data_IF_009708614036
#
_entry.id   IF_009708614036
#
_cell.length_a   1.000
_cell.length_b   1.000
_cell.length_c   1.000
_cell.angle_alpha   90.00
_cell.angle_beta   90.00
_cell.angle_gamma   90.00
#
_symmetry.space_group_name_H-M   'P 1'
#
loop_
_entity.id
_entity.type
_entity.pdbx_description
1 polymer ?
#
# COMPACT_ATOMS: atom_id res chain seq x y z
N UNK A 1 -4.38 -6.26 -18.82
CA UNK A 1 -4.09 -4.13 -18.09
C UNK A 1 -3.28 -4.36 -16.91
N UNK A 2 -2.45 -3.53 -17.16
CA UNK A 2 -1.48 -3.29 -15.94
C UNK A 2 -1.65 -2.15 -15.49
N UNK A 3 -1.46 -1.60 -13.90
CA UNK A 3 -1.56 -0.53 -13.78
C UNK A 3 -0.39 -0.26 -12.67
N UNK A 4 -0.12 1.37 -12.38
CA UNK A 4 0.95 1.48 -11.11
C UNK A 4 0.01 2.11 -10.54
N UNK A 5 0.58 1.83 -9.02
CA UNK A 5 -1.01 2.53 -7.96
C UNK A 5 0.26 2.90 -6.94
N UNK A 6 -0.42 3.64 -6.65
CA UNK A 6 0.73 4.12 -4.60
C UNK A 6 -0.40 4.83 -3.69
N UNK A 7 -0.56 4.58 -2.60
CA UNK A 7 -0.98 4.93 -1.72
C UNK A 7 -0.22 5.78 -0.76
N UNK A 8 -0.39 7.07 -0.05
CA UNK A 8 -0.05 7.86 0.86
C UNK A 8 -0.41 8.08 1.73
N UNK A 9 0.27 7.89 3.06
CA UNK A 9 -0.84 8.23 4.25
C UNK A 9 -0.08 8.63 5.17
N UNK A 10 -0.36 8.95 6.32
CA UNK A 10 -0.03 9.94 7.30
C UNK A 10 -0.21 8.87 8.24
N UNK A 11 0.87 8.61 9.29
CA UNK A 11 0.83 7.65 10.77
C UNK A 11 0.77 8.52 11.72
N UNK A 12 -0.24 8.69 12.51
CA UNK A 12 -0.74 8.80 13.85
C UNK A 12 0.08 8.15 14.93
N UNK A 13 0.64 9.07 16.12
CA UNK A 13 1.16 8.69 16.85
C UNK A 13 2.63 7.92 17.34
N UNK A 14 3.18 8.56 15.96
CA UNK A 14 4.38 7.59 15.79
C UNK A 14 5.22 8.82 16.07
N UNK A 15 6.08 8.94 16.78
CA UNK A 15 7.03 10.05 17.56
C UNK A 15 8.84 9.69 16.80
N UNK A 16 9.15 8.72 16.40
CA UNK A 16 10.31 8.12 15.93
C UNK A 16 10.41 7.52 14.29
N UNK A 17 11.54 8.20 13.87
CA UNK A 17 11.97 7.92 12.56
C UNK A 17 12.06 6.76 12.46
N UNK A 18 13.01 5.84 13.45
CA UNK A 18 13.20 4.81 13.71
C UNK A 18 12.21 3.73 13.60
N UNK A 19 10.85 3.98 14.43
CA UNK A 19 9.99 3.14 14.30
C UNK A 19 9.50 3.33 12.71
N UNK A 20 9.31 4.25 12.08
CA UNK A 20 8.76 4.61 10.63
C UNK A 20 9.69 3.93 9.75
N UNK A 21 10.84 3.41 10.06
CA UNK A 21 11.68 2.87 9.31
C UNK A 21 11.54 1.54 9.73
N UNK A 22 11.05 0.82 10.75
CA UNK A 22 10.79 -0.43 11.20
C UNK A 22 9.72 -1.02 10.82
N UNK A 23 8.27 0.02 10.44
CA UNK A 23 7.34 -0.30 10.34
C UNK A 23 7.06 -0.67 8.29
N UNK A 24 8.21 0.26 7.97
CA UNK A 24 8.22 0.28 6.45
C UNK A 24 9.56 -1.19 5.74
N UNK A 25 9.90 -1.31 6.92
CA UNK A 25 10.70 -2.40 6.23
C UNK A 25 9.77 -4.02 6.57
N UNK A 26 8.90 -4.07 7.36
CA UNK A 26 7.68 -5.38 7.68
C UNK A 26 6.89 -4.95 6.47
N UNK A 27 6.16 -3.83 6.15
CA UNK A 27 5.16 -3.50 4.76
C UNK A 27 6.10 -4.28 3.55
N UNK A 28 7.14 -3.72 3.41
CA UNK A 28 7.92 -3.89 2.21
C UNK A 28 8.28 -5.56 2.32
N UNK A 29 8.78 -5.80 3.65
CA UNK A 29 8.68 -7.44 3.47
C UNK A 29 7.70 -8.70 3.06
N UNK A 30 6.13 -7.52 3.68
CA UNK A 30 4.94 -8.33 3.37
C UNK A 30 4.74 -8.65 2.19
N UNK A 31 4.85 -7.15 1.15
CA UNK A 31 4.86 -6.60 -0.47
C UNK A 31 5.76 -8.14 -1.06
N UNK A 32 6.75 -8.09 -0.73
CA UNK A 32 7.66 -9.16 -0.88
C UNK A 32 7.26 -10.59 -1.52
N UNK A 33 6.70 -10.62 0.21
CA UNK A 33 5.94 -12.10 -0.13
C UNK A 33 5.04 -12.70 -0.77
N UNK A 34 3.83 -11.34 -1.34
CA UNK A 34 3.19 -11.33 -1.71
C UNK A 34 3.84 -11.19 -3.41
N UNK A 35 4.37 -10.58 -3.77
CA UNK A 35 4.83 -11.00 -5.20
C UNK A 35 5.17 -12.18 -5.60
N UNK A 36 6.61 -12.95 -4.59
CA UNK A 36 6.89 -14.13 -4.53
C UNK A 36 5.50 -15.48 -4.91
N UNK A 37 3.93 -15.04 -3.92
CA UNK A 37 3.05 -15.58 -4.32
C UNK A 37 2.08 -15.61 -6.02
N UNK A 38 2.28 -14.37 -6.05
CA UNK A 38 0.93 -13.78 -6.94
C UNK A 38 2.20 -13.11 -8.20
N UNK A 39 1.91 -13.74 -9.09
CA UNK A 39 2.42 -13.28 -10.50
C UNK A 39 1.90 -12.29 -10.65
N UNK A 40 0.72 -11.83 -10.69
CA UNK A 40 0.05 -9.85 -10.92
C UNK A 40 0.22 -9.17 -10.36
N UNK A 41 1.74 -9.53 -9.35
CA UNK A 41 2.41 -8.15 -8.81
C UNK A 41 3.54 -7.96 -9.16
N UNK A 42 4.31 -6.71 -9.05
CA UNK A 42 5.37 -6.42 -9.16
C UNK A 42 6.25 -5.00 -8.92
N UNK A 43 7.05 -4.90 -8.90
CA UNK A 43 7.64 -3.64 -8.46
C UNK A 43 7.12 -2.63 -7.23
N UNK A 44 6.76 -2.94 -6.07
CA UNK A 44 6.59 -3.18 -4.66
C UNK A 44 7.79 -2.29 -4.35
N UNK A 45 7.34 -1.03 -4.09
CA UNK A 45 7.80 -0.24 -3.09
C UNK A 45 7.11 0.31 -2.20
N UNK A 46 8.39 1.22 -0.77
CA UNK A 46 7.59 1.88 0.34
C UNK A 46 8.55 3.23 0.74
N UNK A 47 8.39 4.38 0.45
CA UNK A 47 8.89 5.45 0.81
C UNK A 47 8.84 5.67 1.94
N UNK A 48 9.28 6.85 2.42
CA UNK A 48 9.30 7.15 3.77
C UNK A 48 9.36 8.85 3.70
N UNK A 49 9.02 9.48 4.71
CA UNK A 49 9.37 11.03 4.62
C UNK A 49 8.84 11.64 6.01
N UNK A 50 10.03 12.23 6.72
CA UNK A 50 10.48 12.14 7.81
C UNK A 50 10.78 13.54 8.02
N UNK A 51 10.56 14.44 7.14
CA UNK A 51 10.98 15.52 7.10
C UNK A 51 10.28 16.41 7.47
N UNK A 52 8.61 16.27 7.45
CA UNK A 52 7.52 17.52 7.92
C UNK A 52 7.46 16.82 9.14
N UNK A 53 6.76 17.81 10.26
CA UNK A 53 5.87 16.62 11.54
C UNK A 53 5.04 15.62 11.55
N UNK A 54 5.15 15.52 10.25
CA UNK A 54 4.05 14.41 10.15
C UNK A 54 4.70 13.05 9.02
N UNK A 55 4.75 12.31 9.70
CA UNK A 55 5.16 11.25 9.05
C UNK A 55 4.70 10.26 8.40
N UNK A 56 5.18 10.22 7.12
CA UNK A 56 4.06 9.86 5.67
C UNK A 56 5.00 8.96 5.26
N UNK A 57 3.89 7.45 5.08
CA UNK A 57 4.51 6.39 4.35
C UNK A 57 4.04 6.56 2.73
N UNK A 58 4.50 5.83 1.73
CA UNK A 58 3.96 5.70 0.20
C UNK A 58 4.36 4.31 -0.20
N UNK A 59 3.33 3.57 -0.24
CA UNK A 59 3.32 2.24 -1.00
C UNK A 59 2.72 2.12 -2.30
N UNK A 60 4.03 1.78 -3.30
CA UNK A 60 4.11 1.57 -4.34
C UNK A 60 4.05 0.24 -4.98
N UNK A 61 3.07 -0.19 -5.99
CA UNK A 61 3.14 -1.72 -6.45
C UNK A 61 2.39 -1.33 -7.91
N UNK A 62 3.17 -2.60 -8.95
CA UNK A 62 2.73 -2.77 -10.05
C UNK A 62 1.41 -3.83 -10.43
N UNK A 63 0.66 -3.80 -10.77
CA UNK A 63 -0.67 -5.07 -10.72
C UNK A 63 -1.44 -5.20 -11.67
N UNK A 64 -1.53 -6.73 -12.52
CA UNK A 64 -2.00 -6.87 -14.00
C UNK A 64 -3.33 -7.46 -13.51
N UNK A 65 -4.29 -6.82 -14.54
CA UNK A 65 -5.78 -7.44 -14.56
C UNK A 65 -6.33 -7.69 -15.74
N UNK A 66 -7.41 -8.06 -15.50
CA UNK A 66 -8.68 -8.21 -16.51
C UNK A 66 -9.04 -7.25 -16.93
N UNK A 67 -9.78 -6.19 -16.30
CA UNK A 67 -10.23 -4.57 -16.59
C UNK A 67 -9.27 -4.00 -15.23
N UNK A 68 -9.88 -2.20 -15.35
CA UNK A 68 -9.40 -1.20 -14.52
C UNK A 68 -9.97 -1.90 -12.60
N UNK A 69 -11.34 -1.97 -12.90
CA UNK A 69 -12.08 -1.88 -11.75
C UNK A 69 -11.32 -3.29 -10.49
N UNK A 70 -11.28 -4.75 -11.49
CA UNK A 70 -10.69 -5.73 -11.10
C UNK A 70 -9.04 -5.51 -10.54
N UNK A 71 -8.30 -4.70 -11.26
CA UNK A 71 -6.80 -4.41 -11.06
C UNK A 71 -6.96 -3.56 -9.87
N UNK A 72 -7.55 -2.83 -9.99
CA UNK A 72 -7.59 -1.43 -8.48
C UNK A 72 -8.24 -2.58 -7.10
N UNK A 73 -9.00 -3.33 -7.29
CA UNK A 73 -9.43 -3.70 -6.47
C UNK A 73 -8.48 -4.82 -5.91
N UNK A 74 -7.48 -5.23 -6.86
CA UNK A 74 -6.84 -7.00 -6.59
C UNK A 74 -5.68 -6.31 -5.92
N UNK A 75 -5.06 -4.43 -6.31
CA UNK A 75 -4.30 -3.87 -5.61
C UNK A 75 -4.55 -3.05 -4.61
N UNK A 76 -5.58 -2.80 -4.21
CA UNK A 76 -6.56 -2.34 -2.70
C UNK A 76 -5.88 -3.63 -1.51
N UNK A 77 -6.73 -4.85 -2.11
CA UNK A 77 -6.46 -6.15 -1.12
C UNK A 77 -5.22 -6.52 -0.81
N UNK A 78 -4.43 -6.13 -2.17
CA UNK A 78 -2.59 -6.51 -1.59
C UNK A 78 -1.92 -5.40 -0.93
N UNK A 79 -2.27 -4.66 -0.95
CA UNK A 79 -1.50 -3.42 0.17
C UNK A 79 -2.14 -3.85 1.18
N UNK A 80 -3.58 -3.90 1.36
CA UNK A 80 -4.16 -3.89 2.69
C UNK A 80 -3.89 -5.39 3.26
N UNK A 81 -3.60 -6.45 2.41
CA UNK A 81 -2.73 -7.70 3.25
C UNK A 81 -1.47 -7.60 3.62
N UNK A 82 -0.83 -6.45 2.85
CA UNK A 82 0.55 -6.34 3.47
C UNK A 82 0.40 -5.51 4.63
N UNK A 83 -0.62 -4.18 5.07
CA UNK A 83 -0.08 -3.59 6.06
C UNK A 83 -0.47 -4.26 6.98
N UNK A 84 -1.72 -5.54 7.13
CA UNK A 84 -1.99 -6.25 8.13
C UNK A 84 -1.37 -7.12 8.42
N UNK A 85 -0.34 -7.62 7.61
CA UNK A 85 1.04 -9.00 7.97
C UNK A 85 1.85 -7.50 8.59
N UNK A 86 1.81 -6.73 8.51
CA UNK A 86 2.99 -5.95 9.42
C UNK A 86 2.49 -5.58 10.52
N UNK A 87 1.21 -5.68 10.80
CA UNK A 87 0.65 -5.30 12.48
C UNK A 87 -0.09 -3.98 12.31
N UNK A 88 -0.40 -3.36 11.21
CA UNK A 88 -1.13 -2.37 10.83
C UNK A 88 -2.74 -2.68 10.61
N UNK A 89 -3.30 -1.75 10.65
CA UNK A 89 -4.64 -1.45 9.97
C UNK A 89 -5.29 -0.60 9.35
N UNK A 90 -6.56 -1.32 8.92
CA UNK A 90 -7.22 0.06 7.36
C UNK A 90 -8.54 0.43 8.09
N UNK A 91 -8.49 0.82 8.85
CA UNK A 91 -9.81 0.93 9.50
C UNK A 91 -10.95 1.78 8.51
N UNK A 92 -10.64 2.89 7.67
CA UNK A 92 -11.46 3.50 7.07
C UNK A 92 -11.60 2.65 5.74
N UNK A 93 -11.05 1.61 5.40
CA UNK A 93 -11.16 0.79 3.88
C UNK A 93 -12.14 -0.30 4.00
N UNK A 94 -12.51 -0.65 5.20
CA UNK A 94 -13.94 -1.63 5.87
C UNK A 94 -15.11 -0.38 5.73
N UNK A 95 -15.23 0.43 5.78
CA UNK A 95 -16.33 1.02 5.72
C UNK A 95 -16.93 1.59 4.59
N UNK A 96 -15.92 1.70 3.38
CA UNK A 96 -16.24 2.10 1.77
C UNK A 96 -16.86 0.88 1.37
N UNK A 97 -17.37 0.01 1.66
CA UNK A 97 -17.81 -1.63 1.06
C UNK A 97 -17.24 -1.91 -0.70
N UNK A 98 -15.74 -1.43 -0.42
CA UNK A 98 -15.32 -1.94 -1.52
C UNK A 98 -15.42 -0.97 -3.04
N UNK A 99 -16.54 0.07 -2.84
CA UNK A 99 -16.58 1.02 -3.86
C UNK A 99 -15.83 2.21 -3.94
N UNK A 100 -14.96 2.85 -2.76
CA UNK A 100 -14.50 3.88 -2.79
C UNK A 100 -12.73 3.49 -2.44
N UNK A 101 -11.98 4.08 -3.35
CA UNK A 101 -10.90 4.42 -2.98
C UNK A 101 -10.47 4.80 -1.82
N UNK A 102 -9.12 4.23 -1.13
CA UNK A 102 -8.77 5.01 0.34
C UNK A 102 -8.46 6.60 -0.10
N UNK A 103 -8.26 7.83 0.39
CA UNK A 103 -7.92 8.94 0.78
C UNK A 103 -6.10 8.56 0.52
N UNK A 104 -5.81 8.87 -1.15
CA UNK A 104 -4.06 9.38 -0.91
C UNK A 104 -3.93 7.83 -1.80
N UNK A 105 -4.92 7.86 -2.19
CA UNK A 105 -4.53 6.63 -3.14
C UNK A 105 -4.37 6.82 -4.96
N UNK A 106 -3.79 6.42 -5.66
CA UNK A 106 -3.50 6.93 -6.91
C UNK A 106 -2.79 5.69 -8.09
N UNK A 107 -4.22 5.58 -9.34
CA UNK A 107 -3.70 4.65 -9.64
C UNK A 107 -3.72 5.07 -11.31
N UNK A 108 -2.54 4.53 -11.87
CA UNK A 108 -2.52 5.29 -13.63
C UNK A 108 -2.09 3.55 -14.41
N UNK A 109 -2.79 3.40 -15.67
CA UNK A 109 -2.15 2.84 -16.52
C UNK A 109 -0.89 2.61 -17.42
N UNK A 110 -0.10 1.72 -16.57
CA UNK A 110 0.75 1.77 -17.49
C UNK A 110 1.14 1.83 -19.12
#
# INVERSE_FOLDING_TARGET
MTISCEWEFSIAGLHSSELLQAKGDRVMSALLDLESADQRLADSAVSLDTETMTMTMTIGLVVAGNDYQETVDHALTSIRTAIHAAGGSTPDWDAAGGALEPQGFRAAAV
#
